data_IF_277127423623
#
_entry.id   IF_277127423623
#
_cell.length_a   1.000
_cell.length_b   1.000
_cell.length_c   1.000
_cell.angle_alpha   90.00
_cell.angle_beta   90.00
_cell.angle_gamma   90.00
#
_symmetry.space_group_name_H-M   'P 1'
#
loop_
_entity.id
_entity.type
_entity.pdbx_description
1 polymer ?
#
# COMPACT_ATOMS: atom_id res chain seq x y z
N UNK A 1 6.14 9.71 7.90
CA UNK A 1 4.08 9.28 7.11
C UNK A 1 3.40 8.39 7.30
N UNK A 2 2.61 7.54 6.53
CA UNK A 2 2.03 6.38 7.05
C UNK A 2 1.86 5.98 5.72
N UNK A 3 2.01 4.68 5.45
CA UNK A 3 1.78 3.91 3.96
C UNK A 3 0.69 2.67 4.57
N UNK A 4 -0.53 2.59 3.82
CA UNK A 4 -1.38 1.81 3.83
C UNK A 4 -1.20 0.60 2.60
N UNK A 5 -0.78 -0.72 2.57
CA UNK A 5 -0.39 -1.67 1.95
C UNK A 5 -1.97 -2.81 2.30
N UNK A 6 -2.27 -3.55 1.10
CA UNK A 6 -2.74 -4.87 1.15
C UNK A 6 -2.76 -5.62 -0.23
N UNK A 7 -1.38 -5.79 -0.43
CA UNK A 7 -0.97 -7.42 -1.19
C UNK A 7 0.51 -7.87 -1.00
N UNK A 8 1.14 -7.64 -1.73
CA UNK A 8 2.49 -7.81 -1.67
C UNK A 8 3.09 -7.36 -0.37
N UNK A 9 3.17 -6.13 -0.31
CA UNK A 9 3.93 -5.32 0.92
C UNK A 9 3.07 -5.86 2.47
N UNK A 10 2.25 -6.61 2.41
CA UNK A 10 1.65 -6.74 3.51
C UNK A 10 2.74 -7.93 4.15
N UNK A 11 3.62 -8.48 3.56
CA UNK A 11 4.49 -9.30 4.22
C UNK A 11 5.47 -8.40 4.23
N UNK A 12 6.00 -8.57 5.99
CA UNK A 12 6.96 -8.11 6.71
C UNK A 12 8.40 -8.61 5.98
N UNK A 13 8.52 -9.75 5.89
CA UNK A 13 9.77 -10.23 5.29
C UNK A 13 10.25 -9.49 3.86
N UNK A 14 8.85 -9.28 3.10
CA UNK A 14 8.82 -8.65 1.69
C UNK A 14 9.68 -7.07 1.94
N UNK A 15 8.67 -6.90 2.97
CA UNK A 15 8.84 -5.05 3.52
C UNK A 15 10.54 -4.68 3.68
N UNK A 16 11.44 -6.13 4.39
CA UNK A 16 12.54 -5.46 4.94
C UNK A 16 13.41 -5.90 3.57
N UNK A 17 12.86 -7.00 2.46
CA UNK A 17 13.97 -6.82 1.47
C UNK A 17 13.95 -5.83 0.03
N UNK A 18 12.84 -5.30 0.39
CA UNK A 18 12.70 -4.27 -0.68
C UNK A 18 13.61 -2.49 0.02
N UNK A 19 13.30 -2.77 1.56
CA UNK A 19 13.60 -1.47 1.77
C UNK A 19 14.95 -1.84 3.01
N UNK A 20 15.64 -3.03 2.90
CA UNK A 20 17.08 -2.83 3.38
C UNK A 20 16.94 -2.69 4.86
N UNK A 21 15.56 -2.60 5.64
CA UNK A 21 16.05 -2.40 6.87
C UNK A 21 15.63 -3.87 8.04
N UNK A 22 16.09 -3.52 8.97
CA UNK A 22 16.25 -4.92 9.94
C UNK A 22 15.05 -5.63 10.35
N UNK A 23 14.17 -6.96 10.40
CA UNK A 23 12.93 -7.53 10.83
C UNK A 23 12.35 -6.17 12.40
N UNK A 24 11.17 -6.42 12.44
CA UNK A 24 10.57 -5.24 13.33
C UNK A 24 10.79 -3.79 13.55
N UNK A 25 11.71 -3.57 12.67
CA UNK A 25 11.77 -1.89 12.16
C UNK A 25 10.73 -0.93 12.18
N UNK A 26 9.85 -1.34 11.37
CA UNK A 26 8.51 -0.49 10.94
C UNK A 26 7.35 -1.20 11.74
N UNK A 27 6.64 -0.10 12.56
CA UNK A 27 5.49 -0.25 13.21
C UNK A 27 4.27 -0.44 12.54
N UNK A 28 4.16 -1.32 12.37
CA UNK A 28 2.69 -2.22 11.49
C UNK A 28 1.62 -2.32 12.53
N UNK A 29 0.59 -2.04 11.99
CA UNK A 29 -0.90 -2.02 12.69
C UNK A 29 -1.58 -2.99 11.76
N UNK A 30 -2.89 -3.55 12.34
CA UNK A 30 -4.24 -3.63 11.18
C UNK A 30 -4.62 -2.67 11.00
N UNK A 31 -5.39 -2.08 9.71
CA UNK A 31 -5.99 -1.41 9.42
C UNK A 31 -6.94 -1.76 8.33
N UNK A 32 -7.84 -0.62 8.11
CA UNK A 32 -9.04 -1.19 6.76
C UNK A 32 -9.17 0.15 5.65
N UNK A 33 -9.14 -0.01 4.76
CA UNK A 33 -9.39 0.94 3.87
C UNK A 33 -10.98 1.12 3.27
N UNK A 34 -11.99 2.00 3.90
CA UNK A 34 -13.42 1.94 3.65
C UNK A 34 -13.41 2.97 2.54
N UNK A 35 -14.44 2.02 1.47
CA UNK A 35 -15.25 2.91 0.18
C UNK A 35 -14.18 2.07 -1.12
N UNK A 36 -13.17 1.17 -0.30
CA UNK A 36 -12.55 0.37 -1.51
C UNK A 36 -12.97 -1.03 -1.08
N UNK A 37 -13.24 -1.85 -2.75
CA UNK A 37 -13.20 -3.01 -2.63
C UNK A 37 -12.07 -3.77 -3.51
N UNK A 38 -11.75 -4.72 -3.06
CA UNK A 38 -10.62 -5.77 -3.45
C UNK A 38 -11.13 -6.46 -4.50
N UNK A 39 -10.58 -6.72 -5.81
CA UNK A 39 -11.13 -7.99 -6.83
C UNK A 39 -10.05 -9.32 -6.49
N UNK A 40 -10.26 -10.05 -7.07
CA UNK A 40 -9.65 -11.35 -7.24
C UNK A 40 -8.20 -11.30 -7.59
N UNK A 41 -7.53 -10.48 -8.14
CA UNK A 41 -6.20 -10.05 -9.00
C UNK A 41 -5.53 -9.12 -8.00
N UNK A 42 -5.84 -9.16 -6.84
CA UNK A 42 -5.41 -8.24 -5.63
C UNK A 42 -5.43 -6.56 -6.32
N UNK A 43 -6.11 -6.27 -7.14
CA UNK A 43 -6.45 -4.72 -7.78
C UNK A 43 -7.14 -4.08 -6.53
N UNK A 44 -7.46 -2.89 -6.24
CA UNK A 44 -8.57 -2.26 -5.12
C UNK A 44 -9.12 -1.27 -6.42
N UNK A 45 -10.55 -1.02 -6.24
CA UNK A 45 -11.40 0.35 -6.71
C UNK A 45 -12.09 0.75 -5.62
N UNK A 46 -12.42 2.34 -6.16
CA UNK A 46 -13.37 3.02 -5.02
C UNK A 46 -14.91 2.21 -5.21
N UNK A 47 -15.65 2.35 -4.28
CA UNK A 47 -17.12 1.74 -4.78
C UNK A 47 -17.75 2.49 -3.01
N UNK A 48 -18.80 2.95 -3.94
CA UNK A 48 -20.11 3.96 -2.83
C UNK A 48 -20.63 3.42 -2.14
N UNK A 49 -20.40 2.25 -1.62
CA UNK A 49 -20.83 0.86 -0.67
C UNK A 49 -20.20 0.47 0.39
N UNK A 50 -20.65 0.28 1.76
CA UNK A 50 -19.86 -0.21 3.08
C UNK A 50 -18.59 -0.91 2.69
N UNK A 51 -18.29 -1.09 1.39
CA UNK A 51 -17.14 -2.02 1.34
C UNK A 51 -15.79 -1.41 2.15
N UNK A 52 -15.03 -2.23 2.28
CA UNK A 52 -13.78 -1.93 3.13
C UNK A 52 -12.66 -2.54 2.39
N UNK A 53 -11.41 -2.46 2.40
CA UNK A 53 -10.38 -3.57 2.06
C UNK A 53 -9.58 -3.64 3.47
N UNK A 54 -9.33 -5.08 3.93
CA UNK A 54 -8.35 -5.30 4.93
C UNK A 54 -7.11 -5.12 4.34
N UNK A 55 -6.04 -4.70 5.76
CA UNK A 55 -4.53 -4.67 5.14
C UNK A 55 -4.01 -4.30 6.01
N UNK A 56 -2.74 -3.64 6.37
CA UNK A 56 -1.59 -3.13 7.04
C UNK A 56 -1.27 -1.39 6.87
N UNK A 57 -1.15 -1.23 7.94
CA UNK A 57 -0.92 0.39 8.39
C UNK A 57 0.66 0.83 8.83
N UNK A 58 1.91 1.20 7.94
CA UNK A 58 2.73 0.81 8.61
C UNK A 58 3.01 2.36 8.95
N UNK A 59 3.42 2.62 10.21
CA UNK A 59 3.42 4.30 10.88
C UNK A 59 4.67 4.32 10.72
N UNK A 60 4.71 5.58 10.48
CA UNK A 60 6.44 7.16 10.65
C UNK A 60 7.00 6.29 9.65
N UNK A 61 6.90 5.74 8.59
CA UNK A 61 7.60 5.76 7.34
C UNK A 61 8.32 6.81 7.14
N UNK A 62 9.84 6.55 6.89
CA UNK A 62 10.79 7.37 6.29
C UNK A 62 10.44 8.10 5.03
N UNK A 63 11.22 9.34 4.36
CA UNK A 63 11.29 9.40 2.89
C UNK A 63 12.19 8.52 1.88
N UNK A 64 13.08 8.01 2.49
CA UNK A 64 14.06 7.47 1.55
C UNK A 64 13.23 5.60 1.49
N UNK A 65 12.91 5.00 2.34
CA UNK A 65 11.89 4.11 2.27
C UNK A 65 10.61 3.94 1.72
N UNK A 66 10.14 5.13 1.60
CA UNK A 66 9.00 5.23 0.66
C UNK A 66 9.46 5.47 -0.94
N UNK A 67 10.71 6.36 -0.80
CA UNK A 67 11.05 6.24 -2.17
C UNK A 67 11.72 4.72 -2.87
N UNK A 68 12.04 3.60 -2.08
CA UNK A 68 12.56 2.66 -2.23
C UNK A 68 11.42 1.96 -2.55
N UNK A 69 9.88 1.83 -1.52
CA UNK A 69 8.78 1.21 -2.20
C UNK A 69 8.21 1.88 -3.57
N UNK A 70 8.17 3.13 -3.63
CA UNK A 70 7.88 3.85 -5.05
C UNK A 70 8.61 3.27 -6.32
N UNK A 71 9.76 3.06 -5.96
CA UNK A 71 10.65 2.41 -7.36
C UNK A 71 9.98 1.42 -7.38
N UNK A 72 9.90 -0.23 -6.46
CA UNK A 72 9.98 -0.95 -6.49
C UNK A 72 8.23 -1.43 -6.97
N UNK A 73 7.31 -0.70 -6.80
CA UNK A 73 5.65 -0.83 -7.13
C UNK A 73 5.74 -0.07 -9.05
N UNK A 74 6.97 0.59 -9.45
CA UNK A 74 7.22 1.03 -10.38
C UNK A 74 8.10 0.13 -11.37
N UNK A 75 8.89 -0.54 -10.65
CA UNK A 75 9.69 -1.35 -11.32
C UNK A 75 9.56 -2.88 -11.45
N UNK A 76 8.22 -3.39 -10.62
CA UNK A 76 7.77 -4.78 -11.22
C UNK A 76 6.62 -5.40 -12.03
N UNK A 77 7.07 -4.15 -12.75
CA UNK A 77 6.00 -4.37 -14.25
C UNK A 77 6.42 -5.15 -15.16
N UNK A 78 6.73 -6.00 -14.87
CA UNK A 78 7.40 -7.35 -15.75
C UNK A 78 6.78 -7.58 -17.02
N UNK A 79 6.00 -6.73 -17.87
CA UNK A 79 5.67 -6.70 -19.01
C UNK A 79 5.21 -5.51 -19.70
N UNK A 80 6.24 -4.19 -19.23
CA UNK A 80 6.08 -3.29 -20.02
C UNK A 80 7.07 -3.21 -21.18
N UNK A 81 6.52 -3.97 -22.46
CA UNK A 81 7.18 -3.61 -24.31
C UNK A 81 6.38 -2.21 -24.50
N UNK A 82 5.74 -1.39 -23.78
CA UNK A 82 5.35 -0.27 -24.17
C UNK A 82 5.42 0.73 -22.90
N UNK A 83 5.71 1.75 -23.69
CA UNK A 83 6.47 2.79 -23.45
C UNK A 83 6.03 3.76 -21.59
N UNK A 84 4.26 3.31 -21.83
CA UNK A 84 3.39 3.75 -20.39
C UNK A 84 2.58 2.82 -19.72
N UNK A 85 3.18 2.61 -18.18
CA UNK A 85 2.25 2.41 -17.28
C UNK A 85 3.07 2.17 -16.25
N UNK A 86 3.00 2.89 -15.00
CA UNK A 86 2.96 3.51 -13.85
C UNK A 86 1.63 2.76 -13.48
N UNK A 87 1.51 1.23 -13.32
CA UNK A 87 0.71 0.32 -13.16
C UNK A 87 0.02 0.96 -11.96
N UNK A 88 0.81 1.39 -10.45
CA UNK A 88 -0.65 2.38 -9.42
C UNK A 88 0.11 3.43 -9.70
N UNK A 89 -0.88 4.51 -9.27
CA UNK A 89 -0.59 5.75 -8.36
C UNK A 89 -0.68 6.02 -7.30
N UNK A 90 0.06 6.38 -6.24
CA UNK A 90 0.02 6.88 -5.13
C UNK A 90 -0.56 7.79 -4.88
N UNK A 91 -1.94 7.44 -3.74
CA UNK A 91 -2.73 8.24 -3.49
C UNK A 91 -2.78 8.84 -1.77
N UNK A 92 -3.43 9.55 -1.00
CA UNK A 92 -3.91 9.89 -0.04
C UNK A 92 -4.90 9.45 0.55
N UNK A 93 -5.50 8.49 1.34
CA UNK A 93 -6.42 7.65 1.63
C UNK A 93 -6.42 8.13 3.06
N UNK A 94 -7.67 8.34 3.76
CA UNK A 94 -8.28 7.48 4.90
C UNK A 94 -8.43 6.61 5.54
N UNK A 95 -7.67 5.93 6.12
CA UNK A 95 -7.80 4.42 6.83
C UNK A 95 -8.22 4.38 8.14
N UNK A 96 -9.16 3.37 8.41
CA UNK A 96 -9.39 3.04 10.36
C UNK A 96 -8.64 1.70 10.86
N UNK A 97 -8.04 1.74 11.70
CA UNK A 97 -7.11 1.29 12.46
C UNK A 97 -8.45 0.26 13.60
N UNK A 98 -7.72 -1.07 14.07
CA UNK A 98 -8.59 -1.80 14.49
C UNK A 98 -9.08 -1.37 16.01
N UNK A 99 -8.38 -0.12 16.40
CA UNK A 99 -8.67 0.63 17.50
C UNK A 99 -9.94 1.94 17.05
N UNK A 100 -10.03 1.84 16.33
CA UNK A 100 -11.11 3.13 15.23
C UNK A 100 -10.37 4.59 15.38
N UNK A 101 -9.24 4.54 15.56
CA UNK A 101 -8.46 5.57 14.89
C UNK A 101 -8.31 5.93 13.52
N UNK A 102 -8.44 7.13 13.00
CA UNK A 102 -8.52 7.28 11.56
C UNK A 102 -6.70 7.85 11.22
N UNK A 103 -6.47 7.80 10.22
CA UNK A 103 -4.60 7.81 9.93
C UNK A 103 -5.09 8.35 8.62
N UNK A 104 -4.56 9.63 7.92
CA UNK A 104 -4.48 9.86 6.89
C UNK A 104 -2.60 9.12 5.96
N UNK A 105 -2.75 7.91 5.39
CA UNK A 105 -1.83 7.31 5.19
C UNK A 105 -1.84 7.77 3.18
N UNK A 106 -0.77 7.54 2.65
CA UNK A 106 -0.52 6.87 1.12
C UNK A 106 -0.57 5.29 1.34
N UNK A 107 -1.49 5.05 0.10
CA UNK A 107 -1.95 3.96 -0.69
C UNK A 107 -1.42 3.93 -2.02
N UNK A 108 -1.08 2.84 -2.63
CA UNK A 108 -0.80 2.72 -4.08
C UNK A 108 -1.63 1.71 -4.42
N UNK A 109 -2.26 2.50 -5.73
CA UNK A 109 -3.66 2.03 -6.37
C UNK A 109 -3.23 2.10 -7.57
N UNK A 110 -4.02 1.22 -8.57
CA UNK A 110 -3.96 0.54 -9.90
C UNK A 110 -4.47 2.32 -10.69
N UNK A 111 -3.89 1.79 -11.60
CA UNK A 111 -4.54 3.02 -12.87
C UNK A 111 -5.71 2.47 -13.58
N UNK A 112 -6.58 2.38 -13.78
CA UNK A 112 -7.67 1.81 -14.67
C UNK A 112 -8.38 3.26 -14.77
#
# INVERSE_FOLDING_TARGET
MHLFVYGTLTDEEFLHRVTRRPLGHFKIIKAKLPEYKRDSTIKISKCDHDSSVDGRLILNLDKNDLELLDYYESCNSDNAETDETNWYNRKIVSVITSDDETFNAFVYIPNF
#
